data_IF_979335055253
#
_entry.id   IF_979335055253
#
_cell.length_a   1.000
_cell.length_b   1.000
_cell.length_c   1.000
_cell.angle_alpha   90.00
_cell.angle_beta   90.00
_cell.angle_gamma   90.00
#
_symmetry.space_group_name_H-M   'P 1'
#
loop_
_entity.id
_entity.type
_entity.pdbx_description
1 polymer ?
#
# COMPACT_ATOMS: atom_id res chain seq x y z
N UNK A 1 4.17 36.89 5.06
CA UNK A 1 4.20 35.85 3.69
C UNK A 1 5.39 35.14 4.50
N UNK A 2 5.06 34.11 5.05
CA UNK A 2 6.24 33.20 5.64
C UNK A 2 5.97 32.01 4.99
N UNK A 3 6.99 31.79 3.87
CA UNK A 3 6.93 30.57 3.27
C UNK A 3 7.42 29.44 3.99
N UNK A 4 7.13 28.17 4.91
CA UNK A 4 7.46 27.16 5.26
C UNK A 4 8.53 26.13 4.57
N UNK A 5 9.81 26.14 4.90
CA UNK A 5 10.29 25.00 4.16
C UNK A 5 9.96 23.54 5.04
N UNK A 6 10.33 22.42 4.50
CA UNK A 6 10.70 20.98 4.66
C UNK A 6 9.63 19.95 5.14
N UNK A 7 9.57 19.26 3.81
CA UNK A 7 8.92 18.32 3.98
C UNK A 7 9.82 16.90 4.63
N UNK A 8 9.34 16.27 5.83
CA UNK A 8 9.90 15.05 6.29
C UNK A 8 9.94 13.59 5.38
N UNK A 9 10.97 14.02 4.27
CA UNK A 9 10.80 12.89 2.91
C UNK A 9 11.71 12.09 3.83
N UNK A 10 11.62 11.05 4.12
CA UNK A 10 12.27 9.80 4.42
C UNK A 10 12.90 9.43 5.43
N UNK A 11 12.88 8.75 6.77
CA UNK A 11 13.30 7.68 7.48
C UNK A 11 12.81 6.98 8.29
N UNK A 12 12.29 6.20 7.56
CA UNK A 12 11.63 4.40 8.11
C UNK A 12 12.04 3.51 7.09
N UNK A 13 12.33 4.23 6.09
CA UNK A 13 12.95 2.69 5.06
C UNK A 13 13.71 1.85 5.28
N UNK A 14 14.70 2.09 5.77
CA UNK A 14 16.07 0.84 6.33
C UNK A 14 15.28 -0.49 6.88
N UNK A 15 14.60 0.23 7.90
CA UNK A 15 14.05 -1.12 8.93
C UNK A 15 12.62 -1.55 8.54
N UNK A 16 12.02 -0.49 7.72
CA UNK A 16 10.37 -1.37 7.31
C UNK A 16 10.80 -2.22 6.36
N UNK A 17 12.02 -1.89 5.24
CA UNK A 17 12.00 -3.01 4.15
C UNK A 17 12.59 -4.29 4.58
N UNK A 18 13.16 -4.51 5.44
CA UNK A 18 13.96 -5.47 6.20
C UNK A 18 13.02 -6.00 6.83
N UNK A 19 11.96 -5.52 7.83
CA UNK A 19 11.30 -6.33 8.38
C UNK A 19 10.04 -6.70 7.02
N UNK A 20 10.15 -6.18 6.12
CA UNK A 20 8.88 -6.61 5.04
C UNK A 20 9.78 -7.77 4.70
N UNK A 21 10.71 -7.77 4.21
CA UNK A 21 11.91 -9.00 3.39
C UNK A 21 11.63 -10.05 4.52
N UNK A 22 11.89 -9.96 5.72
CA UNK A 22 11.89 -11.01 6.80
C UNK A 22 10.06 -11.68 7.00
N UNK A 23 9.18 -11.04 6.46
CA UNK A 23 8.02 -11.49 6.24
C UNK A 23 7.46 -11.74 5.00
N UNK A 24 7.94 -11.51 4.03
CA UNK A 24 7.92 -11.69 2.45
C UNK A 24 7.79 -13.22 2.54
N UNK A 25 8.55 -14.17 2.71
CA UNK A 25 8.60 -15.81 2.90
C UNK A 25 7.44 -16.43 3.45
N UNK A 26 6.72 -15.44 4.27
CA UNK A 26 5.64 -16.12 5.49
C UNK A 26 4.23 -15.47 4.84
N UNK A 27 3.98 -14.67 3.35
CA UNK A 27 2.96 -14.26 2.81
C UNK A 27 2.71 -15.26 2.23
N UNK A 28 1.11 -15.56 1.89
CA UNK A 28 0.46 -15.89 0.74
C UNK A 28 0.37 -15.93 -0.28
N UNK A 29 0.47 -16.13 -1.85
CA UNK A 29 0.48 -16.16 -2.81
C UNK A 29 -0.25 -14.46 -3.32
N UNK A 30 -1.32 -14.36 -3.01
CA UNK A 30 -1.68 -13.16 -3.08
C UNK A 30 -1.97 -12.12 -2.30
N UNK A 31 -1.02 -12.34 -1.28
CA UNK A 31 -0.50 -11.31 -0.59
C UNK A 31 0.81 -10.42 -0.84
N UNK A 32 1.78 -11.43 -1.06
CA UNK A 32 2.25 -11.26 -1.60
C UNK A 32 2.28 -10.14 -3.49
N UNK A 33 1.57 -10.94 -4.38
CA UNK A 33 1.01 -9.91 -5.40
C UNK A 33 0.68 -8.92 -5.00
N UNK A 34 -0.15 -8.51 -4.17
CA UNK A 34 -0.60 -7.60 -3.09
C UNK A 34 0.22 -5.98 -2.89
N UNK A 35 1.71 -7.03 -1.88
CA UNK A 35 2.74 -5.95 -1.75
C UNK A 35 3.23 -5.60 -2.41
N UNK A 36 3.78 -6.49 -3.80
CA UNK A 36 4.55 -5.93 -5.14
C UNK A 36 4.21 -4.88 -5.52
N UNK A 37 2.94 -5.40 -6.20
CA UNK A 37 2.07 -4.30 -6.56
C UNK A 37 2.22 -2.48 -5.66
N UNK A 38 2.22 -2.76 -4.56
CA UNK A 38 1.88 -1.57 -4.08
C UNK A 38 3.28 -0.97 -3.71
N UNK A 39 4.24 -1.77 -3.77
CA UNK A 39 6.03 -1.10 -4.25
C UNK A 39 6.13 -0.93 -5.42
N UNK A 40 5.65 -1.48 -5.95
CA UNK A 40 6.11 -1.12 -7.41
C UNK A 40 5.02 0.10 -7.91
N UNK A 41 4.21 0.40 -7.05
CA UNK A 41 3.54 1.80 -7.08
C UNK A 41 4.10 3.05 -6.87
N UNK A 42 4.98 2.83 -5.74
CA UNK A 42 5.69 3.67 -5.19
C UNK A 42 5.02 4.47 -4.23
N UNK A 43 5.34 5.78 -3.97
CA UNK A 43 4.47 6.96 -3.56
C UNK A 43 3.03 7.18 -3.73
N UNK A 44 2.88 6.53 -5.15
CA UNK A 44 1.76 7.13 -5.59
C UNK A 44 1.05 6.39 -4.88
N UNK A 45 1.15 5.21 -5.15
CA UNK A 45 0.09 4.05 -3.95
C UNK A 45 -1.04 3.55 -4.53
N UNK A 46 -1.77 2.47 -4.14
CA UNK A 46 -3.02 2.12 -4.94
C UNK A 46 -4.20 1.95 -3.76
N UNK A 47 -5.00 2.01 -4.52
CA UNK A 47 -6.62 2.00 -3.59
C UNK A 47 -7.05 0.23 -4.17
N UNK A 48 -7.59 0.19 -2.97
CA UNK A 48 -8.01 -1.46 -3.49
C UNK A 48 -8.69 -1.95 -4.98
N UNK A 49 -9.73 -1.08 -5.34
CA UNK A 49 -9.87 -1.27 -6.67
C UNK A 49 -8.80 -0.79 -7.56
N UNK A 50 -8.20 -0.04 -7.98
CA UNK A 50 -6.99 -0.27 -8.39
C UNK A 50 -6.04 -1.16 -8.60
N UNK A 51 -5.68 -1.89 -7.11
CA UNK A 51 -4.99 -3.22 -7.04
C UNK A 51 -5.32 -4.33 -7.72
N UNK A 52 -7.06 -4.07 -7.13
CA UNK A 52 -7.78 -5.37 -8.05
C UNK A 52 -7.79 -5.08 -9.99
N UNK A 53 -7.63 -3.90 -10.11
CA UNK A 53 -7.16 -3.86 -11.66
C UNK A 53 -5.58 -4.35 -12.50
N UNK A 54 -5.12 -3.52 -11.69
CA UNK A 54 -3.51 -3.82 -11.81
C UNK A 54 -3.02 -5.66 -11.80
N UNK A 55 -4.01 -6.46 -10.72
CA UNK A 55 -3.84 -7.82 -10.38
C UNK A 55 -4.60 -8.45 -11.36
N UNK A 56 -5.38 -8.28 -12.41
CA UNK A 56 -6.51 -9.13 -13.09
C UNK A 56 -7.35 -9.56 -12.19
N UNK A 57 -7.56 -9.28 -10.86
CA UNK A 57 -8.25 -9.97 -9.49
C UNK A 57 -9.39 -9.27 -9.29
N UNK A 58 -10.50 -9.48 -8.74
CA UNK A 58 -11.63 -9.07 -8.22
C UNK A 58 -11.63 -8.74 -7.04
N UNK A 59 -11.62 -7.44 -6.84
CA UNK A 59 -11.61 -6.46 -5.08
C UNK A 59 -11.91 -7.27 -3.93
N UNK A 60 -12.76 -8.42 -3.96
CA UNK A 60 -13.19 -9.08 -2.91
C UNK A 60 -12.11 -9.62 -2.16
N UNK A 61 -11.20 -10.48 -3.21
CA UNK A 61 -10.11 -11.00 -3.38
C UNK A 61 -8.93 -10.02 -2.50
N UNK A 62 -8.66 -9.02 -3.17
CA UNK A 62 -7.78 -7.96 -2.57
C UNK A 62 -7.92 -6.98 -1.34
N UNK A 63 -9.16 -6.99 -1.67
CA UNK A 63 -9.54 -6.15 -0.01
C UNK A 63 -8.85 -6.46 1.45
N UNK A 64 -9.03 -7.59 1.52
CA UNK A 64 -8.60 -8.71 2.87
C UNK A 64 -7.03 -8.49 2.58
N UNK A 65 -6.60 -9.02 1.49
CA UNK A 65 -4.54 -8.46 1.59
C UNK A 65 -4.36 -7.45 2.17
N UNK A 66 -4.93 -6.06 1.60
CA UNK A 66 -4.55 -4.94 2.31
C UNK A 66 -4.97 -4.87 3.87
N UNK A 67 -5.71 -5.36 4.23
CA UNK A 67 -6.17 -5.35 5.51
C UNK A 67 -5.24 -6.14 6.73
N UNK A 68 -4.68 -7.54 5.69
CA UNK A 68 -3.63 -8.43 6.32
C UNK A 68 -2.18 -7.52 6.49
N UNK A 69 -1.89 -7.05 5.46
CA UNK A 69 -0.23 -6.29 4.96
C UNK A 69 -0.55 -5.30 5.71
N UNK A 70 -1.44 -4.38 6.33
CA UNK A 70 -1.46 -3.28 7.28
C UNK A 70 -1.54 -4.22 8.50
N UNK A 71 -1.59 -4.87 8.72
CA UNK A 71 -2.03 -5.44 10.27
C UNK A 71 -0.46 -5.81 10.43
N UNK A 72 0.31 -6.88 9.47
CA UNK A 72 1.50 -7.38 9.31
C UNK A 72 2.65 -6.46 9.30
N UNK A 73 2.40 -4.59 9.50
CA UNK A 73 2.84 -3.45 9.26
C UNK A 73 3.69 -3.50 7.80
N UNK A 74 3.57 -3.77 6.71
CA UNK A 74 4.10 -4.13 5.33
C UNK A 74 3.47 -2.72 4.91
N UNK A 75 2.70 -2.36 5.00
CA UNK A 75 1.60 -1.21 4.14
C UNK A 75 1.21 -0.53 4.97
N UNK A 76 1.33 0.82 4.61
CA UNK A 76 -0.01 2.06 5.01
C UNK A 76 -0.61 2.69 4.61
N UNK A 77 -1.29 3.35 5.33
CA UNK A 77 -2.27 4.43 4.95
C UNK A 77 -1.71 5.56 4.44
N UNK A 78 -1.63 5.98 3.10
CA UNK A 78 -0.84 7.30 3.01
C UNK A 78 -1.40 8.43 3.31
N UNK A 79 -2.54 8.12 3.90
CA UNK A 79 -3.74 10.00 3.98
C UNK A 79 -4.58 10.16 3.06
N UNK A 80 -3.99 9.78 2.25
CA UNK A 80 -4.83 10.37 0.66
C UNK A 80 -5.66 8.99 0.08
N UNK A 81 -6.87 9.93 -0.29
CA UNK A 81 -7.98 9.36 -0.72
C UNK A 81 -8.07 9.15 -2.32
N UNK A 82 -8.98 8.62 -3.28
CA UNK A 82 -9.37 8.66 -4.36
C UNK A 82 -10.19 7.62 -4.66
N UNK A 83 -11.14 8.45 -5.44
CA UNK A 83 -12.29 7.51 -5.64
C UNK A 83 -12.24 6.14 -6.70
N UNK A 84 -13.49 5.43 -6.34
CA UNK A 84 -13.35 3.92 -6.63
C UNK A 84 -14.62 4.15 -8.12
N UNK A 85 -14.69 2.82 -8.46
CA UNK A 85 -15.91 3.44 -9.25
C UNK A 85 -17.65 3.24 -8.72
N UNK A 86 -17.48 3.00 -7.69
CA UNK A 86 -18.69 3.18 -6.77
C UNK A 86 -19.04 5.02 -6.59
N UNK A 87 -17.85 5.47 -6.39
CA UNK A 87 -17.85 7.42 -6.44
C UNK A 87 -17.37 7.18 -4.70
N UNK A 88 -17.15 6.33 -3.91
CA UNK A 88 -17.08 6.18 -2.35
C UNK A 88 -15.35 6.50 -2.75
N UNK A 89 -14.88 7.28 -1.66
CA UNK A 89 -13.01 7.76 -1.64
C UNK A 89 -12.75 6.58 -0.44
N UNK A 90 -11.89 5.89 -1.54
CA UNK A 90 -10.95 4.48 -0.96
C UNK A 90 -9.81 5.01 -0.18
N UNK A 91 -9.19 4.28 0.35
CA UNK A 91 -7.49 4.55 1.04
C UNK A 91 -6.62 4.18 -0.21
N UNK A 92 -5.83 5.22 -0.28
CA UNK A 92 -4.57 4.64 -1.05
C UNK A 92 -3.43 4.02 -0.24
N UNK A 93 -3.07 2.59 -0.33
CA UNK A 93 -2.14 2.10 0.31
C UNK A 93 -1.09 2.66 0.01
N UNK A 94 0.07 2.69 0.81
CA UNK A 94 1.54 2.90 0.29
C UNK A 94 2.75 1.34 1.11
N UNK A 95 3.75 1.01 0.60
CA UNK A 95 4.57 0.19 1.36
C UNK A 95 5.28 1.30 2.36
N UNK A 96 5.45 0.27 3.29
CA UNK A 96 6.59 0.82 4.31
C UNK A 96 7.88 0.74 3.77
#
# INVERSE_FOLDING_TARGET
>A
MSTYPDAPGHRHVDTSMAAADALAPKLGRLQRMTETAIREAGWIGLTADELAATLGMDRWSIQPRTSELRRKGLILDSGRRRPNATGKMAIVWVAT
#
